data_IF_741841585435
#
_entry.id   IF_741841585435
#
_cell.length_a   1.000
_cell.length_b   1.000
_cell.length_c   1.000
_cell.angle_alpha   90.00
_cell.angle_beta   90.00
_cell.angle_gamma   90.00
#
_symmetry.space_group_name_H-M   'P 1'
#
loop_
_entity.id
_entity.type
_entity.pdbx_description
1 polymer ?
#
# COMPACT_ATOMS: atom_id res chain seq x y z
N UNK A 1 5.72 35.44 -36.69
CA UNK A 1 4.49 35.13 -36.66
C UNK A 1 4.91 33.39 -36.29
N UNK A 2 4.12 33.22 -34.79
CA UNK A 2 3.16 31.69 -34.61
C UNK A 2 4.00 30.56 -34.97
N UNK A 3 5.13 29.49 -33.88
CA UNK A 3 4.89 28.30 -33.79
C UNK A 3 5.14 27.94 -32.14
N UNK A 4 4.94 28.98 -31.50
CA UNK A 4 4.81 28.59 -30.16
C UNK A 4 3.88 27.37 -30.05
N UNK A 5 3.75 26.63 -30.18
CA UNK A 5 3.08 25.15 -29.81
C UNK A 5 3.38 24.33 -29.10
N UNK A 6 3.60 24.58 -28.04
CA UNK A 6 3.07 23.64 -26.86
C UNK A 6 3.31 22.61 -26.98
N UNK A 7 4.56 22.40 -26.59
CA UNK A 7 4.89 21.44 -25.44
C UNK A 7 4.06 21.18 -24.37
N UNK A 8 2.89 20.98 -24.03
CA UNK A 8 2.34 20.33 -22.80
C UNK A 8 3.30 20.16 -21.99
N UNK A 9 3.81 20.98 -20.86
CA UNK A 9 4.86 21.05 -19.80
C UNK A 9 4.10 19.52 -19.10
N UNK A 10 5.26 18.10 -18.73
CA UNK A 10 5.11 17.23 -17.93
C UNK A 10 4.64 17.77 -17.12
N UNK A 11 3.47 18.48 -16.50
CA UNK A 11 3.20 18.70 -15.39
C UNK A 11 2.87 17.66 -14.00
N UNK A 12 4.32 18.00 -13.62
CA UNK A 12 4.60 17.01 -12.22
C UNK A 12 3.61 16.03 -11.71
N UNK A 13 4.51 14.93 -11.71
CA UNK A 13 4.54 13.34 -10.74
C UNK A 13 3.77 13.96 -9.12
N UNK A 14 2.49 14.30 -9.52
CA UNK A 14 2.08 13.99 -8.33
C UNK A 14 1.01 12.81 -8.34
N UNK A 15 0.82 12.25 -7.60
CA UNK A 15 -0.30 11.47 -6.84
C UNK A 15 -1.93 12.12 -7.07
N UNK A 16 -2.84 11.73 -7.95
CA UNK A 16 -4.24 12.46 -8.30
C UNK A 16 -5.05 10.94 -6.99
N UNK A 17 -5.58 12.13 -5.76
CA UNK A 17 -5.80 11.36 -4.73
C UNK A 17 -7.04 10.35 -5.18
N UNK A 18 -8.22 11.41 -5.86
CA UNK A 18 -9.24 11.01 -6.77
C UNK A 18 -8.93 9.75 -7.51
N UNK A 19 -8.13 9.75 -8.57
CA UNK A 19 -7.90 8.75 -9.23
C UNK A 19 -7.55 7.51 -8.43
N UNK A 20 -6.73 7.37 -7.03
CA UNK A 20 -5.65 6.39 -6.47
C UNK A 20 -7.51 5.34 -5.87
N UNK A 21 -8.17 6.58 -4.83
CA UNK A 21 -9.22 5.97 -4.34
C UNK A 21 -10.32 5.22 -5.26
N UNK A 22 -10.82 6.01 -6.51
CA UNK A 22 -11.61 5.58 -7.65
C UNK A 22 -11.13 4.18 -8.18
N UNK A 23 -9.89 4.26 -8.46
CA UNK A 23 -9.31 3.03 -9.05
C UNK A 23 -9.09 1.91 -7.96
N UNK A 24 -8.92 2.11 -6.57
CA UNK A 24 -8.32 1.25 -5.62
C UNK A 24 -10.12 0.40 -5.20
N UNK A 25 -10.79 1.87 -4.83
CA UNK A 25 -12.43 0.89 -4.91
C UNK A 25 -12.83 0.05 -6.11
N UNK A 26 -12.32 0.50 -7.28
CA UNK A 26 -12.92 -0.27 -8.27
C UNK A 26 -11.80 -1.83 -8.19
N UNK A 27 -10.54 -1.81 -7.69
CA UNK A 27 -10.02 -2.94 -7.98
C UNK A 27 -10.57 -3.94 -6.59
N UNK A 28 -10.57 -3.16 -5.64
CA UNK A 28 -11.36 -3.97 -3.97
C UNK A 28 -13.10 -4.65 -4.81
N UNK A 29 -13.45 -3.89 -5.47
CA UNK A 29 -15.12 -4.29 -5.84
C UNK A 29 -14.91 -5.62 -6.79
N UNK A 30 -14.08 -5.79 -7.25
CA UNK A 30 -13.62 -6.76 -8.58
C UNK A 30 -12.75 -7.60 -8.12
N UNK A 31 -11.99 -7.78 -7.23
CA UNK A 31 -11.03 -8.69 -6.50
C UNK A 31 -11.44 -9.12 -5.48
N UNK A 32 -12.55 -8.62 -4.77
CA UNK A 32 -13.21 -8.29 -3.47
C UNK A 32 -13.39 -9.91 -2.73
N UNK A 33 -13.63 -11.14 -3.35
CA UNK A 33 -13.53 -12.06 -2.68
C UNK A 33 -11.85 -12.67 -2.56
N UNK A 34 -11.79 -12.47 -3.27
CA UNK A 34 -10.04 -13.37 -2.76
C UNK A 34 -9.08 -12.59 -1.91
N UNK A 35 -9.44 -10.90 -2.13
CA UNK A 35 -8.38 -10.09 -0.76
C UNK A 35 -9.67 -10.12 0.46
N UNK A 36 -10.53 -10.48 0.63
CA UNK A 36 -11.74 -10.80 1.71
C UNK A 36 -10.71 -11.95 2.41
N UNK A 37 -10.58 -12.84 1.61
CA UNK A 37 -10.51 -14.23 2.62
C UNK A 37 -8.67 -14.20 2.62
N UNK A 38 -8.02 -13.48 1.60
CA UNK A 38 -6.76 -13.47 2.28
C UNK A 38 -6.43 -12.74 3.13
N UNK A 39 -7.25 -10.96 3.62
CA UNK A 39 -7.36 -10.49 4.73
C UNK A 39 -7.76 -11.59 5.84
N UNK A 40 -8.74 -12.28 5.68
CA UNK A 40 -8.94 -12.77 6.96
C UNK A 40 -8.05 -14.39 7.29
N UNK A 41 -7.54 -14.98 6.44
CA UNK A 41 -6.24 -15.60 6.28
C UNK A 41 -5.29 -15.16 7.27
N UNK A 42 -4.98 -13.82 6.94
CA UNK A 42 -3.97 -13.20 7.52
C UNK A 42 -3.60 -12.88 8.67
N UNK A 43 -5.30 -12.08 8.61
CA UNK A 43 -5.67 -11.82 10.40
C UNK A 43 -5.63 -12.85 11.30
N UNK A 44 -6.06 -13.88 11.08
CA UNK A 44 -6.44 -15.38 11.96
C UNK A 44 -5.06 -16.05 12.29
N UNK A 45 -4.03 -15.86 11.22
CA UNK A 45 -2.65 -16.83 11.34
C UNK A 45 -2.11 -15.84 11.84
N UNK A 46 -2.07 -14.43 12.21
CA UNK A 46 -1.50 -13.37 12.16
C UNK A 46 -1.97 -13.39 13.64
N UNK A 47 -2.97 -13.90 14.14
CA UNK A 47 -3.32 -14.19 15.82
C UNK A 47 -2.98 -15.46 16.50
N UNK A 48 -3.04 -16.33 15.66
CA UNK A 48 -2.26 -17.63 16.05
C UNK A 48 -0.76 -17.50 16.49
N UNK A 49 -0.33 -17.08 15.48
CA UNK A 49 1.06 -17.18 15.97
C UNK A 49 2.02 -16.16 16.45
N UNK A 50 1.08 -15.23 17.29
CA UNK A 50 1.38 -13.89 17.85
C UNK A 50 2.09 -12.68 17.25
N UNK A 51 1.64 -12.32 16.10
CA UNK A 51 2.40 -11.36 15.16
C UNK A 51 3.53 -12.33 14.27
N UNK A 52 3.81 -13.17 14.22
CA UNK A 52 5.45 -13.64 13.92
C UNK A 52 4.63 -13.99 12.24
N UNK A 53 3.68 -14.28 11.45
CA UNK A 53 3.41 -14.15 10.56
C UNK A 53 2.62 -12.58 9.39
N UNK A 54 2.42 -11.47 10.99
CA UNK A 54 1.91 -10.47 10.15
C UNK A 54 2.69 -9.66 8.92
N UNK A 55 3.67 -9.47 9.29
CA UNK A 55 4.41 -8.68 8.18
C UNK A 55 4.43 -9.50 6.75
N UNK A 56 5.28 -10.76 6.76
CA UNK A 56 4.78 -11.58 5.60
C UNK A 56 3.27 -12.08 5.10
N UNK A 57 2.53 -12.02 5.91
CA UNK A 57 1.18 -12.40 5.63
C UNK A 57 0.54 -10.91 4.82
N UNK A 58 1.20 -9.55 5.62
CA UNK A 58 1.08 -8.22 4.93
C UNK A 58 1.55 -8.26 3.71
N UNK A 59 2.47 -8.89 3.19
CA UNK A 59 3.20 -8.69 1.90
C UNK A 59 2.34 -9.50 1.21
N UNK A 60 2.00 -10.71 1.27
CA UNK A 60 1.22 -11.49 0.82
C UNK A 60 0.09 -10.71 -0.10
N UNK A 61 -0.63 -9.93 0.75
CA UNK A 61 -1.68 -9.05 0.40
C UNK A 61 -1.33 -7.86 -0.61
N UNK A 62 -0.13 -7.21 -0.35
CA UNK A 62 0.46 -6.64 -1.49
C UNK A 62 0.78 -7.43 -2.82
N UNK A 63 1.48 -8.16 -2.97
CA UNK A 63 1.81 -9.20 -3.67
C UNK A 63 0.36 -9.57 -4.73
N UNK A 64 -1.00 -9.73 -3.80
CA UNK A 64 -1.89 -9.94 -4.87
C UNK A 64 -2.22 -8.55 -5.02
N UNK A 65 -2.10 -7.31 -5.24
CA UNK A 65 -2.70 -6.65 -5.62
C UNK A 65 -1.13 -6.14 -6.74
N UNK A 66 -0.18 -6.43 -6.47
CA UNK A 66 1.09 -5.98 -7.30
C UNK A 66 1.17 -6.85 -8.66
N UNK A 67 0.71 -8.08 -8.41
CA UNK A 67 0.47 -9.29 -9.65
C UNK A 67 -0.63 -8.83 -10.69
N UNK A 68 -1.83 -8.34 -9.36
CA UNK A 68 -3.03 -7.68 -10.32
C UNK A 68 -2.78 -6.66 -11.40
N UNK A 69 -2.13 -6.05 -10.64
CA UNK A 69 -1.90 -4.33 -11.74
C UNK A 69 -0.94 -4.58 -12.74
N UNK A 70 -0.11 -5.42 -12.41
CA UNK A 70 1.56 -5.32 -13.23
C UNK A 70 1.18 -6.27 -14.23
N UNK A 71 0.86 -7.42 -13.76
CA UNK A 71 0.34 -9.07 -14.49
C UNK A 71 -0.64 -9.02 -15.46
N UNK A 72 -1.65 -8.04 -14.74
CA UNK A 72 -2.91 -8.51 -14.85
C UNK A 72 -3.77 -9.60 -14.63
N UNK A 73 -2.91 -10.38 -13.64
CA UNK A 73 -3.58 -11.85 -13.06
C UNK A 73 -4.71 -11.86 -12.01
N UNK A 74 -5.95 -12.32 -12.16
CA UNK A 74 -6.85 -11.89 -10.83
C UNK A 74 -6.00 -12.97 -9.85
N UNK A 75 -6.15 -12.07 -8.59
CA UNK A 75 -5.52 -12.82 -7.37
C UNK A 75 -6.02 -14.09 -6.81
N UNK A 76 -5.63 -14.87 -6.46
CA UNK A 76 -6.01 -16.18 -6.06
C UNK A 76 -6.23 -15.75 -4.50
N UNK A 77 -6.51 -16.62 -3.32
CA UNK A 77 -6.90 -16.77 -2.25
C UNK A 77 -5.34 -17.03 -1.71
N UNK A 78 -4.58 -18.24 -2.05
CA UNK A 78 -3.31 -18.91 -2.13
C UNK A 78 -2.19 -17.55 -1.92
N UNK A 79 -2.62 -16.55 -2.97
CA UNK A 79 -1.67 -15.99 -3.24
C UNK A 79 -1.21 -14.50 -1.72
N UNK A 80 -1.19 -15.14 -0.77
CA UNK A 80 -1.93 -14.23 0.71
C UNK A 80 -0.52 -15.16 1.27
N UNK A 81 0.46 -16.01 0.47
CA UNK A 81 1.53 -17.10 1.28
C UNK A 81 2.61 -16.37 0.23
N UNK A 82 2.28 -15.65 -1.47
CA UNK A 82 3.02 -15.19 -2.02
C UNK A 82 4.66 -14.71 -1.58
N UNK A 83 4.66 -13.95 -0.65
CA UNK A 83 5.66 -13.92 -0.33
C UNK A 83 6.64 -14.48 1.02
N UNK A 84 6.44 -15.95 1.41
CA UNK A 84 6.70 -16.55 2.65
C UNK A 84 8.36 -17.11 1.91
N UNK A 85 8.07 -17.02 0.66
CA UNK A 85 10.12 -17.21 0.17
C UNK A 85 11.03 -15.98 1.13
N UNK A 86 10.55 -14.91 1.24
CA UNK A 86 11.20 -13.90 2.07
C UNK A 86 10.89 -13.73 3.47
N UNK A 87 10.17 -14.67 4.04
CA UNK A 87 10.11 -14.65 5.74
C UNK A 87 10.33 -13.42 6.47
N UNK A 88 11.76 -14.30 6.39
CA UNK A 88 12.98 -13.02 7.55
C UNK A 88 12.86 -11.60 7.44
N UNK A 89 12.89 -11.40 5.56
CA UNK A 89 12.77 -9.64 5.13
C UNK A 89 11.86 -9.16 5.77
N UNK A 90 10.49 -9.89 5.46
CA UNK A 90 9.13 -8.97 5.94
C UNK A 90 9.08 -9.02 7.42
N UNK A 91 9.21 -10.37 8.30
CA UNK A 91 9.18 -10.34 9.60
C UNK A 91 9.77 -9.47 10.12
N UNK A 92 11.41 -9.32 10.01
CA UNK A 92 12.41 -8.37 10.32
C UNK A 92 12.48 -6.58 10.44
N UNK A 93 11.69 -6.49 8.63
CA UNK A 93 11.23 -5.14 8.51
C UNK A 93 10.20 -4.97 9.20
N UNK A 94 8.91 -5.44 9.28
CA UNK A 94 7.74 -5.46 9.30
C UNK A 94 7.45 -4.85 11.18
N UNK A 95 9.09 -5.77 12.28
CA UNK A 95 8.76 -5.50 13.17
C UNK A 95 9.88 -4.05 13.35
N UNK A 96 10.59 -3.70 12.87
CA UNK A 96 11.44 -2.75 12.71
C UNK A 96 10.58 -1.24 12.33
N UNK A 97 9.76 -1.29 11.19
CA UNK A 97 8.88 -0.58 10.49
C UNK A 97 7.76 -0.17 11.69
N UNK A 98 6.93 -1.10 12.75
CA UNK A 98 5.70 -1.15 13.65
C UNK A 98 6.36 -0.37 14.97
N UNK A 99 8.16 -0.33 15.37
CA UNK A 99 8.45 -0.35 16.61
C UNK A 99 8.87 1.28 16.03
N UNK A 100 9.21 1.85 14.65
CA UNK A 100 9.78 3.04 14.50
C UNK A 100 8.49 4.23 13.79
N UNK A 101 7.63 3.46 13.42
CA UNK A 101 5.86 4.18 13.29
C UNK A 101 5.77 4.36 14.78
N UNK A 102 5.71 3.02 15.65
CA UNK A 102 4.90 2.94 16.78
C UNK A 102 4.96 4.25 18.21
N UNK A 103 6.47 4.30 18.09
CA UNK A 103 7.16 5.48 18.73
C UNK A 103 6.80 6.23 17.88
N UNK A 104 7.16 6.81 16.87
CA UNK A 104 6.51 8.26 16.24
C UNK A 104 4.99 8.48 16.50
N UNK A 105 4.40 8.10 16.90
CA UNK A 105 2.85 7.79 17.31
C UNK A 105 2.75 8.39 18.97
N UNK A 106 3.84 8.91 19.69
CA UNK A 106 3.86 9.09 20.85
C UNK A 106 3.92 10.82 20.46
N UNK A 107 4.10 11.65 19.17
CA UNK A 107 3.50 12.57 18.53
C UNK A 107 2.43 12.18 17.81
N UNK A 108 1.25 12.61 18.38
CA UNK A 108 0.56 12.26 16.38
C UNK A 108 0.95 12.89 15.16
N UNK A 109 1.72 14.15 15.11
CA UNK A 109 2.28 14.20 13.77
C UNK A 109 3.21 13.38 13.82
N UNK A 110 4.43 13.19 14.03
CA UNK A 110 5.41 12.12 14.00
C UNK A 110 4.69 11.00 13.50
N UNK A 111 3.72 10.42 13.86
CA UNK A 111 3.17 8.94 13.65
C UNK A 111 3.00 9.31 12.01
N UNK A 112 1.92 10.45 11.70
CA UNK A 112 1.77 10.69 10.57
C UNK A 112 2.58 11.03 9.58
N UNK A 113 3.72 11.83 9.94
CA UNK A 113 5.03 11.75 9.06
C UNK A 113 5.36 10.76 8.89
N UNK A 114 5.55 9.70 9.81
CA UNK A 114 6.64 8.59 9.51
C UNK A 114 5.90 7.49 8.33
N UNK A 115 4.48 7.26 8.97
CA UNK A 115 3.41 6.54 8.11
C UNK A 115 3.50 6.96 6.86
N UNK A 116 3.33 8.66 6.45
CA UNK A 116 3.33 9.09 4.66
C UNK A 116 4.80 8.72 4.23
N UNK A 117 5.65 8.78 4.60
CA UNK A 117 7.25 8.88 4.12
C UNK A 117 7.73 7.49 3.46
N UNK A 118 7.17 6.55 4.55
CA UNK A 118 7.16 4.89 4.43
C UNK A 118 6.34 4.38 3.76
N UNK A 119 5.17 4.80 3.37
CA UNK A 119 4.00 4.66 3.30
C UNK A 119 4.37 2.94 1.66
N UNK A 120 5.38 3.12 1.18
CA UNK A 120 5.75 2.49 -0.32
C UNK A 120 6.64 1.22 0.05
N UNK A 121 6.90 1.24 1.25
CA UNK A 121 8.14 0.47 1.59
C UNK A 121 7.55 -1.08 1.66
N UNK A 122 6.49 -2.05 1.77
CA UNK A 122 6.29 -3.36 1.90
C UNK A 122 5.46 -3.13 0.06
N UNK A 123 4.95 -2.45 -0.63
CA UNK A 123 4.59 -2.12 -2.10
C UNK A 123 6.11 -2.33 -3.18
N UNK A 124 7.21 -1.13 -2.47
CA UNK A 124 8.65 -2.01 -3.01
C UNK A 124 9.19 -2.84 -2.41
N UNK A 125 9.19 -3.44 -0.99
CA UNK A 125 9.58 -5.01 -1.20
C UNK A 125 9.23 -5.93 -1.73
N UNK A 126 7.88 -6.07 -2.26
CA UNK A 126 7.39 -7.07 -3.00
C UNK A 126 7.23 -7.01 -4.21
N UNK A 127 7.14 -5.78 -4.76
CA UNK A 127 6.93 -5.38 -6.37
C UNK A 127 8.77 -5.46 -7.02
N UNK A 128 9.53 -4.67 -6.56
CA UNK A 128 10.87 -4.56 -6.81
C UNK A 128 12.10 -5.70 -6.00
N UNK A 129 11.44 -6.51 -5.35
CA UNK A 129 12.14 -7.83 -4.21
C UNK A 129 13.71 -6.97 -3.86
N UNK A 130 13.07 -5.54 -3.24
CA UNK A 130 14.04 -4.86 -2.44
C UNK A 130 14.26 -5.35 -1.29
N UNK A 131 15.73 -4.96 -0.56
CA UNK A 131 16.01 -5.12 0.79
C UNK A 131 14.89 -4.17 1.63
N UNK A 132 14.98 -4.32 3.05
CA UNK A 132 14.14 -3.18 3.78
C UNK A 132 14.56 -1.99 3.97
N UNK A 133 15.86 -2.02 4.30
CA UNK A 133 16.67 -0.44 4.09
C UNK A 133 16.32 0.34 3.40
N UNK A 134 16.68 -0.19 1.91
CA UNK A 134 16.89 0.55 0.76
C UNK A 134 15.43 1.08 0.11
N UNK A 135 14.28 0.03 0.70
CA UNK A 135 12.98 0.42 0.72
C UNK A 135 12.32 1.72 1.40
N UNK A 136 13.02 1.51 3.10
CA UNK A 136 13.06 2.84 3.55
C UNK A 136 13.03 3.96 2.72
N UNK A 137 14.33 4.38 2.12
CA UNK A 137 15.23 5.20 1.74
C UNK A 137 14.68 5.46 0.08
N UNK A 138 13.99 5.07 -0.73
CA UNK A 138 13.07 4.80 -1.80
C UNK A 138 11.63 5.54 -1.98
N UNK A 139 11.10 4.40 -0.73
CA UNK A 139 9.66 5.30 -0.37
C UNK A 139 10.03 7.09 -0.02
N UNK A 140 10.88 7.32 1.03
CA UNK A 140 10.92 8.13 1.14
C UNK A 140 10.82 9.61 -0.09
N UNK A 141 12.06 9.07 -1.02
CA UNK A 141 12.30 9.38 -2.12
C UNK A 141 10.78 9.81 -3.28
N UNK A 142 10.44 8.31 -3.22
CA UNK A 142 9.19 8.01 -4.12
C UNK A 142 8.13 9.26 -3.38
N UNK A 143 7.77 9.22 -1.78
CA UNK A 143 6.52 10.10 -0.94
C UNK A 143 7.05 11.45 -1.42
N UNK A 144 8.67 12.22 -1.46
CA UNK A 144 8.74 13.55 -1.53
C UNK A 144 8.91 13.96 -2.77
N UNK A 145 9.02 13.39 -3.71
CA UNK A 145 9.37 13.65 -5.10
C UNK A 145 8.09 13.73 -5.87
N UNK A 146 7.21 12.62 -5.02
CA UNK A 146 5.98 12.63 -5.98
C UNK A 146 4.70 13.36 -5.32
N UNK A 147 4.84 13.94 -4.53
CA UNK A 147 3.84 14.91 -4.10
C UNK A 147 3.54 14.22 -2.83
N UNK A 148 4.81 15.22 -1.84
CA UNK A 148 4.29 15.19 -0.42
C UNK A 148 3.46 15.13 0.43
N UNK A 149 2.42 16.14 0.02
CA UNK A 149 0.68 16.66 0.22
C UNK A 149 -0.01 15.85 0.16
N UNK A 150 0.23 15.11 -1.26
CA UNK A 150 -0.93 14.33 -1.59
C UNK A 150 -0.72 13.06 -0.58
N UNK A 151 -0.11 12.27 -1.03
CA UNK A 151 0.61 11.27 0.14
C UNK A 151 -0.20 11.10 1.81
N UNK A 152 0.33 12.85 2.02
CA UNK A 152 0.05 13.10 2.97
C UNK A 152 -1.84 13.16 3.74
N UNK A 153 -2.47 13.74 2.64
CA UNK A 153 -3.97 13.56 2.49
C UNK A 153 -4.45 12.27 2.49
N UNK A 154 -3.91 11.33 1.75
CA UNK A 154 -4.26 10.06 1.31
C UNK A 154 -3.78 9.01 3.06
N UNK A 155 -2.84 9.56 3.56
CA UNK A 155 -2.51 8.62 5.02
C UNK A 155 -3.66 9.25 5.91
N UNK A 156 -3.83 10.31 5.69
CA UNK A 156 -4.92 11.09 6.71
C UNK A 156 -6.55 10.38 6.55
N UNK A 157 -6.59 9.98 4.68
CA UNK A 157 -8.04 9.59 4.78
C UNK A 157 -8.11 7.73 4.99
N UNK A 158 -6.68 7.03 5.22
CA UNK A 158 -6.85 5.92 6.03
C UNK A 158 -6.38 5.81 7.30
N UNK A 159 -6.18 7.14 7.84
CA UNK A 159 -6.34 7.18 9.15
C UNK A 159 -8.34 7.21 9.96
N UNK A 160 -8.35 7.94 8.84
CA UNK A 160 -9.90 8.23 9.18
C UNK A 160 -11.01 7.15 8.61
N UNK A 161 -10.86 5.95 7.31
CA UNK A 161 -11.48 4.98 7.11
C UNK A 161 -11.28 3.77 8.36
N UNK A 162 -9.74 3.52 8.74
CA UNK A 162 -9.01 2.84 9.99
C UNK A 162 -9.87 3.42 10.89
N UNK A 163 -10.22 4.10 11.64
CA UNK A 163 -10.67 4.56 13.06
C UNK A 163 -12.30 4.20 12.80
N UNK A 164 -12.87 4.26 12.03
CA UNK A 164 -14.48 3.29 11.20
C UNK A 164 -14.21 2.22 12.02
N UNK A 165 -13.27 1.57 11.17
CA UNK A 165 -12.90 0.17 11.39
C UNK A 165 -12.65 -0.44 12.99
N UNK A 166 -12.14 0.46 13.10
CA UNK A 166 -11.88 0.05 15.45
C UNK A 166 -13.12 0.28 15.81
N UNK A 167 -13.56 1.19 15.53
CA UNK A 167 -14.79 1.35 16.44
C UNK A 167 -16.06 0.26 16.25
N UNK A 168 -16.18 -0.24 15.11
CA UNK A 168 -17.20 -1.30 13.92
C UNK A 168 -16.92 -2.83 14.71
N UNK A 169 -16.38 -2.91 16.13
CA UNK A 169 -15.77 -4.58 16.56
C UNK A 169 -15.10 -5.34 15.81
N UNK A 170 -14.38 -4.63 14.91
CA UNK A 170 -12.94 -5.27 14.43
C UNK A 170 -13.37 -6.11 12.57
N UNK A 171 -14.91 -5.95 12.57
CA UNK A 171 -15.17 -6.46 11.10
C UNK A 171 -14.63 -6.05 10.41
N UNK A 172 -15.06 -4.41 10.53
CA UNK A 172 -15.00 -3.33 9.67
C UNK A 172 -13.45 -3.48 8.99
N UNK A 173 -12.35 -3.75 10.07
CA UNK A 173 -11.23 -3.95 9.35
C UNK A 173 -10.66 -4.86 8.45
N UNK A 174 -11.33 -6.39 8.31
CA UNK A 174 -11.68 -7.06 7.07
C UNK A 174 -12.30 -6.37 5.82
N UNK A 175 -12.85 -5.31 5.79
CA UNK A 175 -13.38 -4.48 4.82
C UNK A 175 -12.17 -3.37 4.47
N UNK A 176 -11.53 -2.51 5.70
CA UNK A 176 -10.78 -1.36 5.65
C UNK A 176 -9.09 -1.97 4.92
N UNK A 177 -8.73 -3.22 5.25
CA UNK A 177 -7.41 -3.56 5.11
C UNK A 177 -7.12 -4.00 3.58
N UNK A 178 -8.32 -4.71 2.39
CA UNK A 178 -8.16 -4.84 1.40
C UNK A 178 -8.41 -3.76 0.45
N UNK A 179 -9.25 -2.79 0.91
CA UNK A 179 -9.06 -0.99 0.75
C UNK A 179 -8.31 -1.05 0.53
N UNK A 180 -6.97 -0.48 1.42
CA UNK A 180 -6.36 0.19 1.82
C UNK A 180 -5.36 -0.31 0.99
N UNK A 181 -4.93 -1.92 0.71
CA UNK A 181 -4.31 -2.18 0.30
C UNK A 181 -4.28 -2.35 -1.40
N UNK A 182 -5.86 -2.15 -2.12
CA UNK A 182 -5.98 -1.95 -3.42
C UNK A 182 -5.68 -0.76 -3.58
N UNK A 183 -5.73 0.37 -3.00
CA UNK A 183 -5.92 1.62 -2.88
C UNK A 183 -4.21 2.50 -3.07
N UNK A 184 -3.57 1.71 -2.28
CA UNK A 184 -2.39 1.76 -2.21
C UNK A 184 -1.12 1.19 -3.08
N UNK A 185 -1.77 -0.09 -4.01
CA UNK A 185 -1.40 -0.56 -4.65
C UNK A 185 -1.60 0.69 -6.14
N UNK A 186 -2.56 1.08 -6.31
CA UNK A 186 -2.83 2.08 -7.29
C UNK A 186 -2.10 3.51 -7.09
N UNK A 187 -1.81 3.62 -5.58
CA UNK A 187 -0.79 4.72 -5.51
C UNK A 187 0.14 4.93 -5.80
N UNK A 188 0.78 3.42 -5.59
CA UNK A 188 2.23 3.09 -5.63
C UNK A 188 2.79 3.36 -7.40
N UNK A 189 1.76 2.20 -8.49
CA UNK A 189 1.99 2.35 -9.83
C UNK A 189 1.75 3.92 -10.16
N UNK A 190 0.60 4.48 -10.04
CA UNK A 190 0.48 6.09 -10.17
C UNK A 190 1.96 7.01 -10.19
N UNK A 191 2.08 7.14 -8.98
CA UNK A 191 3.55 7.89 -8.61
C UNK A 191 4.95 7.55 -9.10
N UNK A 192 4.53 6.50 -9.72
CA UNK A 192 6.31 5.90 -10.71
C UNK A 192 5.56 6.23 -12.07
N UNK A 193 4.47 6.85 -12.43
CA UNK A 193 3.87 6.92 -13.76
C UNK A 193 3.53 5.89 -14.26
N UNK A 194 2.87 4.78 -13.98
CA UNK A 194 2.23 3.67 -14.39
C UNK A 194 0.81 3.30 -14.09
N UNK A 195 0.08 4.52 -14.50
CA UNK A 195 -1.43 4.84 -14.47
C UNK A 195 -1.85 3.43 -15.33
N UNK A 196 -1.41 3.65 -16.70
CA UNK A 196 -1.65 2.73 -17.55
C UNK A 196 -1.66 1.20 -16.97
N UNK A 197 -1.30 0.52 -15.85
CA UNK A 197 -0.93 -0.53 -15.70
C UNK A 197 -2.20 -1.22 -14.97
N UNK A 198 -2.32 0.09 -14.02
CA UNK A 198 -4.08 0.50 -13.39
C UNK A 198 -5.01 0.38 -13.91
N UNK A 199 -4.95 1.23 -14.94
CA UNK A 199 -6.51 0.85 -16.22
C UNK A 199 -7.04 0.15 -16.40
N UNK A 200 -5.60 -0.97 -16.76
CA UNK A 200 -5.77 -1.92 -17.46
C UNK A 200 -6.55 -3.33 -16.75
N UNK A 201 -6.05 -2.75 -15.05
CA UNK A 201 -6.45 -3.93 -14.12
C UNK A 201 -7.74 -4.14 -14.69
#
# INVERSE_FOLDING_TARGET
METAGTSLAVTSARIDIGFALKHGWRLFLKDIVPLLLGTLIATALSIVTLGILAGPLYAGLYGMMVTRIRDGREPAVGDVFSCMDRFWSFFGGSIVLALAIGFAWITVIGGILLTTIWLYVFPLMVDRRMGFWDALGVSYHTVKDGGFWEHLVLVVVFILVGSIGSAAAGVAFLLTTPFTVATLGVAYYTVQGRGADVERA
#
